data_IF_660309493096
#
_entry.id   IF_660309493096
#
_cell.length_a   1.000
_cell.length_b   1.000
_cell.length_c   1.000
_cell.angle_alpha   90.00
_cell.angle_beta   90.00
_cell.angle_gamma   90.00
#
_symmetry.space_group_name_H-M   'P 1'
#
loop_
_entity.id
_entity.type
_entity.pdbx_description
1 polymer ?
#
# COMPACT_ATOMS: atom_id res chain seq x y z
N UNK A 1 -7.74 2.14 40.00
CA UNK A 1 -7.60 0.99 38.67
C UNK A 1 -7.82 2.12 37.47
N UNK A 2 -7.69 3.24 37.23
CA UNK A 2 -8.01 4.09 36.14
C UNK A 2 -6.62 4.18 35.22
N UNK A 3 -5.34 3.96 35.14
CA UNK A 3 -4.57 4.73 34.62
C UNK A 3 -4.42 3.16 33.45
N UNK A 4 -5.03 2.47 33.26
CA UNK A 4 -4.73 1.29 32.19
C UNK A 4 -5.43 1.57 31.13
N UNK A 5 -7.14 2.46 31.17
CA UNK A 5 -8.01 2.82 30.29
C UNK A 5 -7.45 3.57 29.49
N UNK A 6 -6.84 5.23 29.84
CA UNK A 6 -6.64 5.98 29.31
C UNK A 6 -5.10 5.78 28.43
N UNK A 7 -3.92 4.88 28.85
CA UNK A 7 -2.97 4.44 27.86
C UNK A 7 -3.40 3.34 26.87
N UNK A 8 -4.54 2.59 26.83
CA UNK A 8 -4.75 2.02 25.47
C UNK A 8 -5.47 2.98 24.91
N UNK A 9 -6.41 3.25 25.12
CA UNK A 9 -7.38 4.63 24.61
C UNK A 9 -6.36 5.84 23.34
N UNK A 10 -5.24 6.40 24.06
CA UNK A 10 -4.31 7.28 23.67
C UNK A 10 -3.27 6.28 22.78
N UNK A 11 -2.71 4.43 22.92
CA UNK A 11 -2.39 3.81 21.74
C UNK A 11 -3.00 3.80 20.36
N UNK A 12 -4.41 3.51 20.97
CA UNK A 12 -5.02 3.21 19.56
C UNK A 12 -5.20 4.61 18.83
N UNK A 13 -5.76 5.45 19.40
CA UNK A 13 -5.79 6.83 18.85
C UNK A 13 -4.24 7.72 17.99
N UNK A 14 -3.44 6.81 18.48
CA UNK A 14 -2.01 7.01 17.73
C UNK A 14 -1.61 6.39 16.58
N UNK A 15 -2.03 5.14 16.83
CA UNK A 15 -2.15 3.77 15.56
C UNK A 15 -3.45 3.95 14.77
N UNK A 16 -4.32 4.95 15.23
CA UNK A 16 -5.35 5.25 13.84
C UNK A 16 -4.88 6.56 13.15
N UNK A 17 -4.31 7.59 13.56
CA UNK A 17 -3.45 8.66 13.22
C UNK A 17 -2.72 7.85 12.22
N UNK A 18 -1.52 7.58 12.99
CA UNK A 18 -0.86 6.51 12.21
C UNK A 18 -0.98 6.10 10.65
N UNK A 19 -2.35 5.33 10.82
CA UNK A 19 -2.93 4.90 9.62
C UNK A 19 -3.32 5.42 8.42
N UNK A 20 -4.03 6.75 8.82
CA UNK A 20 -4.53 7.96 8.27
C UNK A 20 -3.72 8.49 7.55
N UNK A 21 -2.21 8.94 8.07
CA UNK A 21 -1.01 9.72 7.98
C UNK A 21 -0.72 8.85 6.05
N UNK A 22 -0.23 7.30 6.68
CA UNK A 22 -0.02 6.18 5.70
C UNK A 22 -0.77 6.15 4.33
N UNK A 23 -2.17 5.95 4.64
CA UNK A 23 -3.14 6.09 3.55
C UNK A 23 -3.18 7.81 2.61
N UNK A 24 -3.45 8.97 3.23
CA UNK A 24 -2.96 10.38 2.64
C UNK A 24 -1.30 10.15 2.07
N UNK A 25 -0.92 9.29 2.26
CA UNK A 25 0.30 9.51 1.50
C UNK A 25 0.66 8.35 0.47
N UNK A 26 -0.03 7.49 0.48
CA UNK A 26 -0.41 6.44 -0.42
C UNK A 26 -1.30 6.93 -1.71
N UNK A 27 -2.13 7.98 -1.51
CA UNK A 27 -3.25 8.55 -2.01
C UNK A 27 -2.35 9.50 -2.91
N UNK A 28 -1.37 10.61 -2.76
CA UNK A 28 -0.41 10.97 -3.25
C UNK A 28 0.14 10.57 -4.21
N UNK A 29 0.63 9.05 -4.19
CA UNK A 29 1.37 8.43 -5.03
C UNK A 29 0.16 7.74 -6.17
N UNK A 30 -0.79 7.45 -5.66
CA UNK A 30 -2.31 7.03 -6.69
C UNK A 30 -2.38 8.25 -7.33
N UNK A 31 -2.08 9.72 -7.16
CA UNK A 31 -3.56 11.26 -7.42
C UNK A 31 -2.30 11.54 -8.93
N UNK A 32 -0.73 11.04 -8.43
CA UNK A 32 0.42 11.41 -9.33
C UNK A 32 0.46 10.24 -10.02
N UNK A 33 -0.28 8.67 -10.12
CA UNK A 33 -0.05 8.14 -10.97
C UNK A 33 -1.06 8.27 -12.12
N UNK A 34 -2.22 8.29 -11.59
CA UNK A 34 -3.86 9.07 -12.26
C UNK A 34 -3.32 10.27 -12.99
N UNK A 35 -2.72 11.10 -12.92
CA UNK A 35 -2.07 12.23 -13.83
C UNK A 35 -1.16 11.91 -14.72
N UNK A 36 -0.66 10.72 -14.81
CA UNK A 36 0.07 10.50 -15.18
C UNK A 36 -0.08 9.39 -16.67
N UNK A 37 -1.15 8.80 -16.46
CA UNK A 37 -2.78 8.35 -17.21
C UNK A 37 -2.71 9.28 -18.04
N UNK A 38 -3.38 10.30 -17.36
CA UNK A 38 -4.23 10.91 -18.00
C UNK A 38 -3.29 12.36 -18.92
N UNK A 39 -2.05 12.81 -18.73
CA UNK A 39 -1.06 13.51 -19.38
C UNK A 39 -0.18 12.68 -20.59
N UNK A 40 0.69 11.97 -20.40
CA UNK A 40 1.91 11.30 -20.69
C UNK A 40 1.72 9.80 -21.70
N UNK A 41 0.76 8.78 -20.99
CA UNK A 41 0.36 8.02 -22.27
C UNK A 41 -0.91 7.24 -21.30
N UNK A 42 -1.61 6.95 -22.02
CA UNK A 42 -2.87 5.93 -21.38
C UNK A 42 -2.68 4.55 -21.59
N UNK A 43 -1.31 4.01 -21.51
CA UNK A 43 -0.56 3.09 -20.87
C UNK A 43 -0.60 2.71 -19.31
N UNK A 44 -1.88 2.23 -18.96
CA UNK A 44 -2.03 2.60 -17.64
C UNK A 44 -1.29 0.69 -17.59
N UNK A 45 -0.70 -0.24 -17.51
CA UNK A 45 0.42 -1.23 -17.21
C UNK A 45 1.50 -0.42 -17.27
N UNK A 46 1.88 0.43 -18.21
CA UNK A 46 3.04 1.05 -18.25
C UNK A 46 3.36 1.68 -16.95
N UNK A 47 2.47 2.39 -16.69
CA UNK A 47 2.26 3.38 -15.77
C UNK A 47 2.67 2.66 -14.10
N UNK A 48 1.94 1.20 -13.89
CA UNK A 48 1.77 0.20 -12.87
C UNK A 48 3.27 0.49 -12.70
N UNK A 49 3.61 -0.76 -13.97
CA UNK A 49 5.23 -1.03 -13.81
C UNK A 49 6.15 -0.08 -13.35
N UNK A 50 5.89 1.22 -13.56
CA UNK A 50 6.86 2.47 -13.52
C UNK A 50 6.51 2.69 -12.22
N UNK A 51 5.46 2.25 -11.77
CA UNK A 51 5.16 2.59 -10.17
C UNK A 51 6.04 1.74 -8.86
N UNK A 52 5.69 0.23 -9.65
CA UNK A 52 6.38 -0.95 -8.62
C UNK A 52 8.17 -0.23 -9.10
N UNK A 53 8.69 -0.25 -10.26
CA UNK A 53 9.93 -0.07 -10.32
C UNK A 53 10.52 1.13 -9.40
N UNK A 54 9.65 2.15 -9.00
CA UNK A 54 9.84 3.51 -7.99
C UNK A 54 9.80 2.64 -6.84
N UNK A 55 9.50 1.65 -6.44
CA UNK A 55 8.61 1.16 -5.29
C UNK A 55 10.21 0.72 -4.89
N UNK A 56 10.46 -0.46 -5.66
CA UNK A 56 11.59 -0.94 -5.61
C UNK A 56 13.02 -0.31 -5.09
N UNK A 57 13.18 0.20 -6.34
CA UNK A 57 13.94 1.88 -5.94
C UNK A 57 14.33 2.46 -4.59
N UNK A 58 13.08 2.78 -4.19
CA UNK A 58 12.81 3.56 -2.58
C UNK A 58 13.14 2.53 -1.45
N UNK A 59 12.49 1.34 -1.54
CA UNK A 59 13.00 0.45 -0.55
C UNK A 59 14.30 0.04 -0.69
N UNK A 60 15.12 0.08 -1.54
CA UNK A 60 16.40 -0.32 -1.60
C UNK A 60 17.23 0.76 -1.32
N UNK A 61 16.69 1.95 -1.39
CA UNK A 61 17.80 3.76 -0.86
C UNK A 61 17.36 3.54 0.87
N UNK A 62 15.83 3.35 1.15
CA UNK A 62 15.86 3.17 2.66
C UNK A 62 17.18 1.85 3.32
N UNK A 63 16.94 0.66 2.49
CA UNK A 63 17.72 -0.32 3.25
C UNK A 63 18.78 0.02 3.57
N UNK A 64 19.33 0.66 2.20
CA UNK A 64 21.33 1.45 1.85
C UNK A 64 21.03 2.21 3.08
N UNK A 65 20.30 3.24 3.33
CA UNK A 65 20.40 4.31 4.33
C UNK A 65 20.45 3.87 5.67
N UNK A 66 19.49 3.03 5.86
CA UNK A 66 19.88 2.28 7.52
C UNK A 66 20.81 1.47 7.86
N UNK A 67 21.36 1.05 6.69
CA UNK A 67 22.86 0.57 6.69
C UNK A 67 24.21 0.81 7.01
N UNK A 68 24.94 0.67 8.56
CA UNK A 68 26.08 1.27 9.12
C UNK A 68 27.49 0.57 8.33
N UNK A 69 27.32 -0.13 7.11
CA UNK A 69 28.65 -0.53 6.61
C UNK A 69 28.11 -1.03 5.03
N UNK A 70 28.61 -1.33 4.40
CA UNK A 70 28.73 -2.06 3.02
C UNK A 70 28.28 -3.75 3.64
N UNK A 71 29.26 -4.38 4.85
CA UNK A 71 29.07 -5.17 4.78
C UNK A 71 27.28 -5.82 5.39
N UNK A 72 27.40 -4.92 6.92
CA UNK A 72 25.49 -4.49 7.46
C UNK A 72 24.60 -4.40 5.92
N UNK A 73 24.75 -4.11 4.95
CA UNK A 73 23.87 -3.58 3.92
C UNK A 73 23.78 -5.13 3.25
N UNK A 74 24.80 -5.82 3.10
CA UNK A 74 24.73 -7.35 2.39
C UNK A 74 24.14 -8.09 3.43
N UNK A 75 24.37 -7.83 4.71
CA UNK A 75 23.73 -8.60 5.31
C UNK A 75 22.26 -8.78 5.76
N UNK A 76 21.89 -7.61 5.86
CA UNK A 76 20.13 -7.21 5.63
C UNK A 76 19.10 -7.51 4.48
N UNK A 77 19.64 -7.26 3.04
CA UNK A 77 19.44 -7.33 1.92
C UNK A 77 18.63 -8.12 1.48
N UNK A 78 18.96 -9.83 2.04
CA UNK A 78 17.64 -10.67 1.82
C UNK A 78 16.88 -10.58 2.93
N UNK A 79 16.92 -10.26 3.80
CA UNK A 79 15.78 -10.34 4.98
C UNK A 79 14.80 -8.65 4.40
N UNK A 80 15.89 -7.91 4.23
CA UNK A 80 14.85 -6.35 3.37
C UNK A 80 14.14 -6.64 2.50
N UNK A 81 14.47 -7.86 1.13
CA UNK A 81 13.50 -8.42 -0.03
C UNK A 81 12.78 -8.98 0.22
N UNK A 82 12.84 -10.15 1.46
CA UNK A 82 11.56 -10.79 1.95
C UNK A 82 10.50 -10.07 2.45
N UNK A 83 10.76 -9.16 3.04
CA UNK A 83 10.02 -7.73 3.89
C UNK A 83 9.06 -7.10 3.22
N UNK A 84 9.91 -6.48 2.05
CA UNK A 84 9.12 -5.71 1.35
C UNK A 84 8.06 -6.32 0.37
N UNK A 85 8.45 -7.72 -0.21
CA UNK A 85 7.96 -8.59 -1.17
C UNK A 85 6.99 -9.00 -0.19
N UNK A 86 6.85 -9.60 1.18
CA UNK A 86 5.62 -10.04 1.33
C UNK A 86 4.90 -9.13 2.08
N UNK A 87 4.86 -7.95 2.39
CA UNK A 87 4.34 -6.55 2.41
C UNK A 87 3.32 -6.52 1.59
N UNK A 88 3.82 -6.34 0.17
CA UNK A 88 3.19 -5.64 -0.74
C UNK A 88 2.49 -7.01 -1.21
N UNK A 89 3.35 -8.39 -1.30
CA UNK A 89 1.85 -9.45 -1.08
C UNK A 89 0.65 -9.12 -0.48
N UNK A 90 0.88 -9.11 0.57
CA UNK A 90 -0.73 -9.36 1.55
C UNK A 90 -1.14 -8.06 1.22
N UNK A 91 -1.22 -6.45 1.14
CA UNK A 91 -1.55 -5.41 0.66
C UNK A 91 -2.50 -5.79 -1.06
N UNK A 92 -1.63 -6.32 -2.10
CA UNK A 92 -2.07 -6.45 -2.93
C UNK A 92 -3.38 -7.44 -2.85
N UNK A 93 -3.31 -8.78 -2.54
CA UNK A 93 -4.10 -9.97 -1.89
C UNK A 93 -5.54 -9.25 -1.21
N UNK A 94 -5.41 -8.87 0.03
CA UNK A 94 -6.64 -7.75 0.25
C UNK A 94 -7.03 -6.68 -0.35
N UNK A 95 -6.39 -5.86 -1.59
CA UNK A 95 -7.03 -5.05 -2.36
C UNK A 95 -7.75 -5.72 -3.42
N UNK A 96 -7.02 -7.03 -3.85
CA UNK A 96 -7.90 -7.79 -4.63
C UNK A 96 -9.15 -8.50 -4.67
N UNK A 97 -8.96 -8.89 -2.88
CA UNK A 97 -10.07 -9.50 -2.41
C UNK A 97 -11.47 -8.36 -2.30
N UNK A 98 -11.28 -6.85 -2.01
CA UNK A 98 -11.91 -5.95 -1.72
C UNK A 98 -12.50 -5.72 -3.31
N UNK A 99 -11.79 -5.82 -4.27
CA UNK A 99 -12.45 -5.43 -5.93
C UNK A 99 -13.09 -6.45 -6.34
N UNK A 100 -12.66 -7.71 -6.02
CA UNK A 100 -13.72 -9.19 -6.41
C UNK A 100 -15.32 -8.79 -5.35
N UNK A 101 -15.58 -9.12 -4.32
CA UNK A 101 -16.77 -7.92 -3.31
C UNK A 101 -17.32 -6.85 -3.85
N UNK A 102 -16.54 -5.63 -4.37
CA UNK A 102 -17.76 -4.85 -5.32
C UNK A 102 -17.63 -5.12 -6.61
N UNK A 103 -16.94 -6.15 -7.49
CA UNK A 103 -17.72 -6.62 -8.79
C UNK A 103 -19.10 -7.47 -8.07
N UNK A 104 -19.09 -8.13 -7.31
CA UNK A 104 -19.96 -9.31 -7.00
C UNK A 104 -21.40 -8.63 -6.55
N UNK A 105 -21.13 -7.56 -6.00
CA UNK A 105 -22.15 -6.91 -5.19
C UNK A 105 -22.85 -5.64 -6.31
N UNK A 106 -22.15 -5.34 -7.50
CA UNK A 106 -22.11 -4.68 -8.90
C UNK A 106 -23.44 -5.66 -9.07
N UNK A 107 -23.37 -7.09 -9.77
CA UNK A 107 -23.87 -8.07 -10.31
C UNK A 107 -25.00 -8.20 -9.82
N UNK A 108 -25.29 -8.11 -8.60
CA UNK A 108 -26.45 -8.67 -7.83
C UNK A 108 -27.62 -7.26 -7.88
N UNK A 109 -26.92 -5.87 -8.07
CA UNK A 109 -27.76 -4.75 -7.97
C UNK A 109 -28.30 -5.10 -9.28
N UNK A 110 -27.45 -4.98 -10.55
CA UNK A 110 -27.92 -4.79 -11.87
C UNK A 110 -29.36 -6.50 -12.09
N UNK A 111 -29.04 -7.11 -11.37
CA UNK A 111 -29.77 -8.72 -11.47
C UNK A 111 -31.18 -8.32 -11.15
N UNK A 112 -31.22 -7.31 -10.06
CA UNK A 112 -32.27 -6.38 -9.20
C UNK A 112 -33.28 -5.84 -9.96
N UNK A 113 -32.30 -4.55 -10.26
CA UNK A 113 -33.10 -3.96 -11.64
C UNK A 113 -33.84 -4.48 -12.44
N UNK A 114 -33.37 -5.72 -13.25
CA UNK A 114 -33.60 -6.29 -14.49
C UNK A 114 -34.60 -7.33 -14.27
N UNK A 115 -35.19 -7.52 -13.01
CA UNK A 115 -36.37 -8.35 -12.24
C UNK A 115 -37.76 -7.48 -11.53
N UNK A 116 -37.24 -5.82 -11.80
CA UNK A 116 -38.63 -5.18 -11.01
C UNK A 116 -38.83 -4.10 -12.26
#
# INVERSE_FOLDING_TARGET
MNQTNNQQKDFNQKQLEANKNFIKLADVFIAQANKLCEVESPDHQLINAALLYASARFSAFITASMSASKANYDQSTDKAIEFYTAEFNKMLKEHMKQYGQVLTNKEKTEKQSENS
#
